data_IF_204370881772
#
_entry.id   IF_204370881772
#
_cell.length_a   1.000
_cell.length_b   1.000
_cell.length_c   1.000
_cell.angle_alpha   90.00
_cell.angle_beta   90.00
_cell.angle_gamma   90.00
#
_symmetry.space_group_name_H-M   'P 1'
#
loop_
_entity.id
_entity.type
_entity.pdbx_description
1 polymer ?
#
# COMPACT_ATOMS: atom_id res chain seq x y z
N UNK A 1 -8.58 11.16 9.40
CA UNK A 1 -7.36 11.71 8.41
C UNK A 1 -7.75 10.52 7.16
N UNK A 2 -8.05 10.75 6.15
CA UNK A 2 -7.96 9.75 5.01
C UNK A 2 -6.91 9.78 4.10
N UNK A 3 -5.97 8.15 4.68
CA UNK A 3 -4.84 7.78 3.92
C UNK A 3 -5.31 8.27 2.80
N UNK A 4 -4.82 9.06 1.95
CA UNK A 4 -5.05 8.99 0.51
C UNK A 4 -5.23 7.56 0.01
N UNK A 5 -6.34 8.33 -0.89
CA UNK A 5 -6.97 7.35 -2.16
C UNK A 5 -5.64 6.17 -2.57
N UNK A 6 -4.44 6.56 -3.05
CA UNK A 6 -3.67 5.79 -3.55
C UNK A 6 -3.09 4.50 -2.55
N UNK A 7 -3.33 3.27 -3.25
CA UNK A 7 -3.09 2.18 -2.50
C UNK A 7 -1.39 2.14 -1.88
N UNK A 8 -1.06 1.64 -0.71
CA UNK A 8 0.41 1.81 -0.46
C UNK A 8 0.49 0.50 -0.84
N UNK A 9 2.30 0.29 -1.15
CA UNK A 9 3.00 -0.63 -1.46
C UNK A 9 2.99 -1.46 -0.28
N UNK A 10 2.58 -2.88 -0.53
CA UNK A 10 2.89 -4.00 0.46
C UNK A 10 4.80 -4.47 0.66
N UNK A 11 4.31 -5.07 2.20
CA UNK A 11 5.79 -5.62 2.37
C UNK A 11 6.28 -6.36 1.99
N UNK A 12 7.70 -6.68 1.75
CA UNK A 12 8.56 -8.20 1.23
C UNK A 12 8.46 -8.85 2.34
N UNK A 13 8.65 -10.12 2.15
CA UNK A 13 8.79 -11.27 2.75
C UNK A 13 9.45 -11.10 4.27
N UNK A 14 11.02 -10.48 4.10
CA UNK A 14 11.66 -10.33 5.12
C UNK A 14 11.24 -8.85 6.24
N UNK A 15 10.02 -8.01 5.36
CA UNK A 15 10.26 -7.49 6.66
C UNK A 15 8.61 -7.39 7.15
N UNK A 16 7.90 -8.36 6.14
CA UNK A 16 6.81 -8.65 6.99
C UNK A 16 6.56 -9.97 8.03
N UNK A 17 8.18 -10.72 7.97
CA UNK A 17 8.42 -11.78 8.98
C UNK A 17 9.41 -10.72 10.16
N UNK A 18 9.75 -9.87 10.04
CA UNK A 18 10.52 -9.19 10.60
C UNK A 18 9.48 -8.11 11.69
N UNK A 19 8.55 -7.89 10.79
CA UNK A 19 7.53 -7.18 12.19
C UNK A 19 6.57 -8.55 12.88
N UNK A 20 6.05 -9.58 12.38
CA UNK A 20 5.07 -10.37 12.94
C UNK A 20 5.75 -11.10 13.72
N UNK A 21 7.15 -11.72 13.46
CA UNK A 21 8.05 -12.71 13.89
C UNK A 21 9.57 -11.89 15.11
N UNK A 22 10.13 -11.72 13.99
CA UNK A 22 11.89 -11.58 14.01
C UNK A 22 11.59 -10.65 15.16
N UNK A 23 11.29 -9.63 14.98
CA UNK A 23 11.20 -8.21 16.31
C UNK A 23 10.60 -8.88 17.54
N UNK A 24 10.27 -9.56 17.87
CA UNK A 24 9.73 -10.01 18.78
C UNK A 24 10.58 -11.41 19.40
N UNK A 25 11.07 -12.50 18.55
CA UNK A 25 12.21 -13.02 18.83
C UNK A 25 12.98 -12.54 19.71
N UNK A 26 13.98 -11.79 18.61
CA UNK A 26 15.33 -11.00 18.97
C UNK A 26 14.85 -9.90 20.24
N UNK A 27 13.87 -9.23 20.72
CA UNK A 27 13.88 -8.64 21.81
C UNK A 27 13.28 -9.12 23.17
N UNK A 28 12.82 -10.90 22.98
CA UNK A 28 12.42 -11.59 23.70
C UNK A 28 14.39 -11.94 24.72
N UNK A 29 14.81 -12.28 23.55
CA UNK A 29 16.44 -12.74 23.70
C UNK A 29 16.97 -11.33 24.33
N UNK A 30 17.04 -10.16 24.03
CA UNK A 30 17.72 -9.02 23.51
C UNK A 30 16.88 -7.70 24.16
N UNK A 31 16.04 -7.65 25.21
CA UNK A 31 14.91 -6.40 25.50
C UNK A 31 15.60 -5.00 25.49
N UNK A 32 16.70 -4.88 25.65
CA UNK A 32 17.31 -3.55 25.68
C UNK A 32 17.90 -3.30 24.33
N UNK A 33 17.91 -4.45 23.13
CA UNK A 33 18.56 -3.40 22.19
C UNK A 33 17.41 -2.28 21.45
N UNK A 34 18.42 -1.59 20.62
CA UNK A 34 17.98 -0.85 20.28
C UNK A 34 17.13 -1.10 18.74
N UNK A 35 16.51 -0.18 17.98
CA UNK A 35 15.99 -0.74 17.12
C UNK A 35 17.17 -1.23 15.92
N UNK A 36 17.81 -0.16 15.56
CA UNK A 36 19.11 -0.40 14.66
C UNK A 36 19.79 -2.15 15.20
N UNK A 37 20.00 -2.41 16.37
CA UNK A 37 20.51 -3.60 16.95
C UNK A 37 19.45 -5.01 16.77
N UNK A 38 18.48 -4.35 16.93
CA UNK A 38 17.28 -5.75 16.46
C UNK A 38 17.33 -5.74 14.83
N UNK A 39 17.45 -4.60 14.07
CA UNK A 39 17.52 -4.90 12.51
C UNK A 39 18.51 -5.00 12.40
N UNK A 40 19.96 -5.61 12.56
CA UNK A 40 21.03 -6.32 12.14
C UNK A 40 21.05 -7.53 12.99
N UNK A 41 20.60 -7.97 13.70
CA UNK A 41 20.01 -9.56 14.43
C UNK A 41 19.14 -9.69 13.31
N UNK A 42 17.95 -9.01 12.80
CA UNK A 42 16.67 -10.09 12.14
C UNK A 42 17.81 -10.40 10.79
N UNK A 43 18.12 -9.11 9.81
CA UNK A 43 19.50 -9.78 9.14
C UNK A 43 19.85 -10.95 9.03
N UNK A 44 20.05 -11.02 9.78
CA UNK A 44 21.42 -12.45 10.11
C UNK A 44 20.56 -13.27 10.61
N UNK A 45 19.51 -13.35 11.43
CA UNK A 45 18.44 -14.12 11.35
C UNK A 45 17.56 -14.88 10.39
N UNK A 46 17.08 -14.11 9.43
CA UNK A 46 16.78 -14.08 8.64
C UNK A 46 17.49 -14.89 7.11
N UNK A 47 18.86 -14.25 7.35
CA UNK A 47 19.43 -15.33 6.42
C UNK A 47 19.68 -16.65 6.85
N UNK A 48 19.86 -17.06 7.54
CA UNK A 48 20.02 -18.53 8.62
C UNK A 48 18.20 -19.04 8.53
N UNK A 49 17.41 -18.75 8.41
CA UNK A 49 16.01 -19.31 8.21
C UNK A 49 16.01 -20.55 6.95
N UNK A 50 15.61 -21.36 6.99
CA UNK A 50 15.30 -22.60 5.67
C UNK A 50 14.59 -22.03 5.03
N UNK A 51 14.85 -22.60 3.72
CA UNK A 51 13.98 -22.15 2.29
C UNK A 51 12.36 -22.14 2.68
N UNK A 52 11.86 -23.56 3.49
CA UNK A 52 10.89 -23.58 3.34
C UNK A 52 9.79 -22.46 4.39
N UNK A 53 10.87 -22.59 5.56
CA UNK A 53 10.31 -21.07 5.93
C UNK A 53 10.06 -20.05 5.56
N UNK A 54 11.20 -19.75 4.78
CA UNK A 54 10.77 -18.59 4.21
C UNK A 54 9.86 -18.51 3.43
N UNK A 55 9.56 -19.90 2.38
CA UNK A 55 8.56 -19.57 1.28
C UNK A 55 6.92 -19.42 1.62
N UNK A 56 6.72 -19.31 2.66
CA UNK A 56 5.86 -19.08 3.70
C UNK A 56 5.77 -17.77 3.15
N UNK A 57 6.22 -17.17 3.76
CA UNK A 57 6.46 -15.71 4.00
C UNK A 57 6.94 -15.22 2.44
N UNK A 58 7.44 -15.84 1.48
CA UNK A 58 7.57 -15.19 0.41
C UNK A 58 5.76 -15.47 -0.71
N UNK A 59 5.29 -16.70 -0.32
CA UNK A 59 3.82 -16.65 -0.48
C UNK A 59 2.82 -15.46 -0.14
N UNK A 60 2.98 -15.04 1.19
CA UNK A 60 2.20 -14.02 1.85
C UNK A 60 2.43 -12.91 0.64
N UNK A 61 3.90 -13.14 0.85
CA UNK A 61 4.25 -11.40 0.32
C UNK A 61 4.09 -11.34 -1.19
N UNK A 62 3.70 -11.99 -1.90
CA UNK A 62 3.09 -12.28 -3.05
C UNK A 62 1.87 -11.77 -3.34
N UNK A 63 0.85 -12.79 -2.63
CA UNK A 63 -0.44 -12.29 -2.92
C UNK A 63 -0.96 -10.89 -2.05
N UNK A 64 -0.03 -10.58 -1.50
CA UNK A 64 0.44 -8.92 -0.92
C UNK A 64 0.19 -8.10 -2.22
N UNK A 65 1.08 -8.52 -2.89
CA UNK A 65 1.49 -7.73 -4.18
C UNK A 65 0.46 -7.82 -5.71
N UNK A 66 0.12 -9.19 -5.37
CA UNK A 66 -0.96 -9.17 -6.35
C UNK A 66 -2.54 -8.65 -6.14
N UNK A 67 -2.62 -8.64 -5.13
CA UNK A 67 -3.77 -7.56 -4.34
C UNK A 67 -3.80 -5.94 -4.33
N UNK A 68 -1.93 -5.88 -3.67
CA UNK A 68 -2.02 -4.43 -4.40
C UNK A 68 -2.01 -3.48 -5.76
N UNK A 69 -1.39 -5.09 -6.73
CA UNK A 69 -1.25 -4.53 -8.12
C UNK A 69 -3.18 -4.21 -8.78
N UNK A 70 -3.77 -5.22 -8.22
CA UNK A 70 -5.61 -4.94 -8.37
C UNK A 70 -5.98 -3.52 -7.95
N UNK A 71 -5.55 -3.14 -6.66
CA UNK A 71 -5.97 -2.12 -6.12
C UNK A 71 -5.72 -0.92 -6.75
N UNK A 72 -4.17 -0.88 -7.04
CA UNK A 72 -3.68 -0.10 -7.68
C UNK A 72 -4.23 0.18 -9.08
N UNK A 73 -4.29 -1.03 -10.24
CA UNK A 73 -5.28 -0.76 -10.87
C UNK A 73 -6.69 -0.05 -11.25
N UNK A 74 -7.55 0.02 -10.08
CA UNK A 74 -8.89 0.27 -9.69
C UNK A 74 -8.37 2.31 -10.08
N UNK A 75 -7.73 2.47 -9.06
CA UNK A 75 -7.35 3.63 -8.39
C UNK A 75 -6.89 4.40 -9.31
N UNK A 76 -5.85 3.70 -10.42
CA UNK A 76 -5.69 4.45 -11.56
C UNK A 76 -6.67 4.62 -12.42
N UNK A 77 -7.81 4.39 -12.85
CA UNK A 77 -8.72 4.36 -13.71
C UNK A 77 -10.05 5.20 -12.72
N UNK A 78 -10.22 5.23 -11.56
CA UNK A 78 -10.89 6.66 -10.74
C UNK A 78 -9.56 7.73 -11.12
N UNK A 79 -8.95 7.57 -10.88
CA UNK A 79 -8.12 9.12 -11.40
C UNK A 79 -8.32 9.72 -13.35
N UNK A 80 -8.37 8.84 -13.58
CA UNK A 80 -8.51 9.18 -14.92
C UNK A 80 -9.74 9.38 -15.40
N UNK A 81 -10.97 9.19 -14.48
CA UNK A 81 -12.31 9.49 -14.70
C UNK A 81 -12.42 10.63 -13.96
N UNK A 82 -12.01 10.59 -12.73
CA UNK A 82 -12.08 11.75 -12.23
C UNK A 82 -11.75 13.52 -12.81
N UNK A 83 -10.55 12.94 -13.56
CA UNK A 83 -9.70 14.19 -13.99
C UNK A 83 -10.75 14.67 -15.22
N UNK A 84 -11.48 13.70 -15.87
CA UNK A 84 -11.97 13.76 -16.98
C UNK A 84 -13.56 14.18 -17.11
N UNK A 85 -14.19 14.15 -15.75
CA UNK A 85 -15.08 14.76 -14.90
C UNK A 85 -14.84 16.25 -14.41
N UNK A 86 -13.69 16.96 -14.13
CA UNK A 86 -13.30 18.19 -14.17
C UNK A 86 -13.51 19.05 -14.80
N UNK A 87 -13.28 18.64 -16.25
CA UNK A 87 -13.33 19.58 -17.55
C UNK A 87 -15.04 19.57 -18.33
N UNK A 88 -15.56 18.72 -17.52
CA UNK A 88 -17.30 18.96 -18.44
C UNK A 88 -18.28 19.76 -17.43
N UNK A 89 -17.69 20.15 -15.92
CA UNK A 89 -18.93 20.84 -15.68
C UNK A 89 -18.32 22.01 -15.26
N UNK A 90 -17.74 22.88 -16.21
CA UNK A 90 -17.81 23.99 -16.28
C UNK A 90 -18.26 24.74 -17.74
N UNK A 91 -19.23 24.27 -18.16
CA UNK A 91 -19.69 25.36 -18.99
C UNK A 91 -21.63 24.61 -19.93
N UNK A 92 -22.11 24.69 -19.15
CA UNK A 92 -23.23 24.34 -19.42
C UNK A 92 -24.59 25.24 -18.09
N UNK A 93 -24.75 26.71 -18.82
CA UNK A 93 -25.83 27.50 -17.73
C UNK A 93 -25.98 27.45 -19.26
N UNK A 94 -26.90 27.05 -20.26
CA UNK A 94 -28.14 28.11 -21.04
C UNK A 94 -29.26 27.91 -20.96
N UNK A 95 -29.31 29.35 -20.14
CA UNK A 95 -31.21 29.86 -20.26
C UNK A 95 -30.98 30.85 -21.16
N UNK A 96 -31.59 29.90 -22.32
CA UNK A 96 -32.17 30.62 -23.42
C UNK A 96 -33.35 31.66 -23.24
N UNK A 97 -33.55 32.49 -23.88
CA UNK A 97 -34.98 32.83 -24.91
C UNK A 97 -36.03 33.25 -23.70
N UNK A 98 -36.58 34.63 -22.91
CA UNK A 98 -38.33 34.76 -22.95
C UNK A 98 -38.19 36.00 -23.62
N UNK A 99 -38.52 36.01 -24.84
CA UNK A 99 -38.83 37.16 -25.86
C UNK A 99 -40.19 37.80 -25.07
N UNK A 100 -40.13 39.33 -25.42
CA UNK A 100 -40.77 40.34 -24.87
C UNK A 100 -41.38 40.98 -26.24
N UNK A 101 -42.49 41.06 -26.68
CA UNK A 101 -43.36 41.79 -27.70
C UNK A 101 -44.82 41.79 -27.03
N UNK A 102 -45.51 42.86 -26.92
CA UNK A 102 -45.45 44.36 -27.46
C UNK A 102 -45.74 45.31 -26.65
#
# INVERSE_FOLDING_TARGET
MESSRCPKRPLNAYVMWMNCSGRRIIKKKHPQYSFTQVARKSSRLWSKMCEYDKSMWHTYASVAMIQYKARLGIWKSQQAQTKSSTVSHSHSSSDTAGSHQQ
#
